data_IF_615386138672
#
_entry.id   IF_615386138672
#
_cell.length_a   1.000
_cell.length_b   1.000
_cell.length_c   1.000
_cell.angle_alpha   90.00
_cell.angle_beta   90.00
_cell.angle_gamma   90.00
#
_symmetry.space_group_name_H-M   'P 1'
#
loop_
_entity.id
_entity.type
_entity.pdbx_description
1 polymer ?
#
# COMPACT_ATOMS: atom_id res chain seq x y z
N UNK A 1 -5.50 -11.07 11.72
CA UNK A 1 -6.47 -10.59 11.04
C UNK A 1 -7.10 -9.26 11.22
N UNK A 2 -7.63 -7.87 11.30
CA UNK A 2 -8.18 -6.91 11.79
C UNK A 2 -9.50 -7.34 10.74
N UNK A 3 -10.45 -6.41 11.63
CA UNK A 3 -11.66 -6.59 11.18
C UNK A 3 -11.94 -6.03 9.59
N UNK A 4 -11.22 -4.83 9.34
CA UNK A 4 -11.38 -4.23 8.08
C UNK A 4 -10.96 -5.20 6.77
N UNK A 5 -10.07 -6.49 7.37
CA UNK A 5 -9.45 -6.82 6.03
C UNK A 5 -10.25 -8.10 5.85
N UNK A 6 -11.31 -8.50 6.68
CA UNK A 6 -11.57 -9.65 6.70
C UNK A 6 -12.74 -9.80 5.57
N UNK A 7 -13.11 -9.24 4.99
CA UNK A 7 -14.09 -8.87 3.33
C UNK A 7 -13.97 -9.89 2.73
N UNK A 8 -14.31 -10.95 2.48
CA UNK A 8 -13.94 -11.73 1.28
C UNK A 8 -13.97 -11.39 -0.36
N UNK A 9 -14.58 -10.42 -0.57
CA UNK A 9 -15.36 -9.53 -1.56
C UNK A 9 -14.10 -8.42 -1.72
N UNK A 10 -14.27 -8.01 -1.01
CA UNK A 10 -12.89 -6.79 -0.51
C UNK A 10 -11.73 -7.46 -0.70
N UNK A 11 -11.47 -8.58 -0.36
CA UNK A 11 -10.05 -9.27 -0.51
C UNK A 11 -9.39 -9.95 -1.38
N UNK A 12 -10.82 -9.94 -2.63
CA UNK A 12 -11.01 -10.48 -3.53
C UNK A 12 -10.74 -9.27 -4.53
N UNK A 13 -11.24 -8.15 -4.42
CA UNK A 13 -11.32 -6.94 -5.15
C UNK A 13 -9.95 -6.41 -4.86
N UNK A 14 -8.96 -6.54 -3.99
CA UNK A 14 -7.90 -5.60 -3.28
C UNK A 14 -6.57 -6.78 -3.94
N UNK A 15 -6.94 -8.19 -4.24
CA UNK A 15 -6.22 -9.08 -5.08
C UNK A 15 -6.00 -9.04 -6.76
N UNK A 16 -7.09 -8.72 -6.91
CA UNK A 16 -7.34 -8.05 -8.63
C UNK A 16 -6.54 -7.04 -9.35
N UNK A 17 -6.93 -5.92 -7.67
CA UNK A 17 -6.09 -4.67 -7.93
C UNK A 17 -4.42 -4.73 -8.26
N UNK A 18 -3.86 -5.30 -6.92
CA UNK A 18 -2.60 -5.68 -7.08
C UNK A 18 -2.11 -6.18 -8.29
N UNK A 19 -2.52 -7.30 -8.54
CA UNK A 19 -2.64 -8.25 -10.10
C UNK A 19 -1.97 -7.09 -11.07
N UNK A 20 -3.48 -6.44 -11.59
CA UNK A 20 -3.23 -4.93 -12.72
C UNK A 20 -2.32 -4.64 -12.77
N UNK A 21 -1.91 -4.23 -11.16
CA UNK A 21 -1.50 -3.07 -11.31
C UNK A 21 0.71 -3.29 -11.61
N UNK A 22 0.56 -4.96 -11.02
CA UNK A 22 1.60 -5.50 -11.85
C UNK A 22 3.23 -4.85 -10.82
N UNK A 23 3.57 -4.61 -10.02
CA UNK A 23 4.33 -3.41 -9.49
C UNK A 23 5.45 -4.03 -9.26
N UNK A 24 6.58 -3.35 -9.21
CA UNK A 24 8.06 -4.29 -9.80
C UNK A 24 8.79 -3.83 -8.34
N UNK A 25 9.43 -4.12 -7.26
CA UNK A 25 9.97 -3.95 -5.89
C UNK A 25 9.74 -3.23 -5.06
N UNK A 26 9.65 -3.24 -4.14
CA UNK A 26 9.41 -3.01 -2.86
C UNK A 26 8.60 -1.65 -3.24
N UNK A 27 9.17 -0.83 -3.18
CA UNK A 27 8.66 0.40 -2.63
C UNK A 27 7.15 1.13 -3.73
N UNK A 28 7.53 0.31 -4.77
CA UNK A 28 6.26 0.59 -6.12
C UNK A 28 5.09 0.03 -5.33
N UNK A 29 5.56 -1.96 -4.67
CA UNK A 29 4.36 -2.85 -4.09
C UNK A 29 3.61 -2.30 -2.61
N UNK A 30 4.52 -1.18 -2.57
CA UNK A 30 4.19 -0.53 -0.78
C UNK A 30 2.93 0.51 -1.21
N UNK A 31 3.09 1.34 -2.64
CA UNK A 31 2.46 2.52 -2.90
C UNK A 31 1.22 2.02 -3.45
N UNK A 32 1.39 0.59 -4.25
CA UNK A 32 -0.07 -0.02 -4.56
C UNK A 32 -1.11 -0.94 -3.68
N UNK A 33 -0.25 -0.83 -2.59
CA UNK A 33 -0.92 -1.89 -1.64
C UNK A 33 -1.44 -0.58 -0.66
N UNK A 34 -0.73 -0.07 -0.55
CA UNK A 34 -1.53 1.18 0.50
C UNK A 34 -2.79 1.82 -0.44
N UNK A 35 -3.08 2.08 -1.72
CA UNK A 35 -3.47 2.83 -2.35
C UNK A 35 -5.40 1.72 -2.77
N UNK A 36 -4.53 0.59 -2.62
CA UNK A 36 -5.50 -0.71 -2.75
C UNK A 36 -6.33 -0.60 -1.37
N UNK A 37 -5.68 -0.89 -0.83
CA UNK A 37 -6.34 -0.53 1.10
C UNK A 37 -7.08 0.23 1.45
N UNK A 38 -7.13 1.89 0.64
CA UNK A 38 -7.67 2.84 0.83
C UNK A 38 -8.83 2.81 0.10
N UNK A 39 -8.51 1.97 -1.24
CA UNK A 39 -10.08 1.70 -1.85
C UNK A 39 -10.73 1.15 -2.02
N UNK A 40 -10.34 -0.64 -1.57
CA UNK A 40 -10.63 -1.67 -1.14
C UNK A 40 -11.21 -2.22 0.10
N UNK A 41 -10.52 -1.17 1.12
CA UNK A 41 -10.70 -1.62 2.39
C UNK A 41 -11.31 -0.55 3.13
N UNK A 42 -11.21 0.31 2.49
CA UNK A 42 -11.91 2.08 2.92
C UNK A 42 -11.04 2.10 4.29
N UNK A 43 -9.96 2.34 4.55
CA UNK A 43 -8.73 2.48 5.36
C UNK A 43 -8.23 3.63 5.00
N UNK A 44 -7.98 4.91 5.85
CA UNK A 44 -7.30 5.67 6.00
C UNK A 44 -5.65 5.52 5.89
N UNK A 45 -5.32 5.52 5.22
CA UNK A 45 -3.77 5.14 5.38
C UNK A 45 -3.39 3.98 6.03
N UNK A 46 -1.94 3.30 5.71
CA UNK A 46 -1.15 1.92 6.45
C UNK A 46 0.09 1.88 7.06
N UNK A 47 0.07 1.49 8.06
CA UNK A 47 1.17 1.05 8.70
C UNK A 47 2.05 -0.33 8.61
N UNK A 48 3.09 -0.29 8.88
CA UNK A 48 4.34 -1.65 8.51
C UNK A 48 3.36 -2.78 8.95
N UNK A 49 2.71 -3.20 10.08
CA UNK A 49 2.46 -4.28 10.40
C UNK A 49 1.17 -4.36 9.07
N UNK A 50 0.33 -3.87 8.75
CA UNK A 50 -1.17 -3.93 8.18
C UNK A 50 -0.49 -4.08 6.47
N UNK A 51 0.50 -3.56 6.10
CA UNK A 51 1.81 -3.78 5.10
C UNK A 51 1.74 -5.65 5.10
N UNK A 52 1.95 -5.85 6.17
CA UNK A 52 2.73 -7.15 6.32
C UNK A 52 1.41 -8.34 6.00
N UNK A 53 0.33 -8.00 6.43
CA UNK A 53 -0.68 -9.02 5.97
C UNK A 53 -1.42 -8.45 4.63
N UNK A 54 -1.50 -7.24 3.79
CA UNK A 54 -1.75 -6.87 2.69
C UNK A 54 -0.73 -7.25 1.75
N UNK A 55 0.98 -7.66 1.78
CA UNK A 55 1.56 -8.27 1.20
C UNK A 55 1.19 -9.72 1.11
N UNK A 56 0.62 -10.09 2.22
CA UNK A 56 0.48 -11.92 1.96
C UNK A 56 -1.10 -12.18 1.21
N UNK A 57 -1.92 -11.37 0.97
CA UNK A 57 -2.63 -11.25 0.69
C UNK A 57 -2.95 -10.91 -0.61
N UNK A 58 -1.82 -10.38 -1.67
CA UNK A 58 -1.41 -9.76 -2.74
C UNK A 58 -0.43 -10.64 -3.28
N UNK A 59 0.14 -12.02 -2.46
CA UNK A 59 1.15 -12.93 -2.41
C UNK A 59 2.47 -12.29 -2.87
N UNK A 60 2.62 -10.96 -2.19
CA UNK A 60 4.39 -10.60 -2.73
C UNK A 60 5.01 -11.31 -1.72
N UNK A 61 6.32 -11.26 -2.15
CA UNK A 61 7.16 -11.41 -0.69
C UNK A 61 7.51 -10.42 0.12
N UNK A 62 7.76 -10.04 0.92
CA UNK A 62 7.60 -9.42 2.35
C UNK A 62 9.23 -8.58 1.86
N UNK A 63 8.97 -7.27 2.02
CA UNK A 63 10.25 -6.70 2.69
C UNK A 63 11.21 -7.03 3.96
N UNK A 64 12.41 -7.14 4.11
CA UNK A 64 13.18 -7.06 5.13
C UNK A 64 12.67 -5.95 6.15
N UNK A 65 12.73 -4.92 5.81
CA UNK A 65 11.64 -3.64 6.65
C UNK A 65 10.80 -2.81 6.21
N UNK A 66 9.84 -2.79 6.11
CA UNK A 66 8.75 -2.60 5.64
C UNK A 66 8.74 -0.64 6.03
N UNK A 67 8.77 -0.37 7.88
CA UNK A 67 9.67 1.19 7.93
C UNK A 67 10.19 2.04 6.85
N UNK A 68 10.98 1.11 6.82
CA UNK A 68 12.56 1.70 6.29
C UNK A 68 11.93 1.84 4.67
N UNK A 69 11.33 1.04 3.79
CA UNK A 69 10.55 1.58 2.41
C UNK A 69 9.26 2.45 2.87
N UNK A 70 8.97 2.44 3.51
CA UNK A 70 7.73 3.75 3.59
C UNK A 70 8.64 4.80 3.77
N UNK A 71 9.52 4.67 5.03
CA UNK A 71 10.00 6.16 4.79
C UNK A 71 10.94 6.57 3.67
N UNK A 72 11.18 5.44 2.05
CA UNK A 72 11.80 6.15 1.29
C UNK A 72 11.01 6.43 0.33
N UNK A 73 9.66 5.75 0.22
CA UNK A 73 8.80 6.41 -0.77
C UNK A 73 8.08 7.50 -0.45
N UNK A 74 8.24 8.39 1.11
CA UNK A 74 8.10 9.53 1.48
C UNK A 74 8.79 10.30 1.59
N UNK A 75 9.87 10.02 1.30
CA UNK A 75 11.08 11.03 1.10
C UNK A 75 10.55 12.36 -0.06
N UNK A 76 10.85 13.03 0.07
CA UNK A 76 10.96 14.10 -1.21
C UNK A 76 11.39 14.27 -2.48
N UNK A 77 12.09 13.59 -2.83
CA UNK A 77 12.82 12.65 -3.83
C UNK A 77 11.64 12.04 -4.36
N UNK A 78 11.44 11.12 -3.81
CA UNK A 78 10.07 10.14 -4.62
C UNK A 78 8.38 10.48 -4.58
N UNK A 79 8.01 11.16 -3.49
CA UNK A 79 6.93 11.49 -2.94
C UNK A 79 5.72 10.61 -3.11
N UNK A 80 6.27 9.06 -3.22
CA UNK A 80 5.15 8.78 -3.55
C UNK A 80 3.92 8.46 -2.09
N UNK A 81 4.57 8.24 -0.90
CA UNK A 81 3.63 8.29 0.12
C UNK A 81 4.12 9.46 1.33
N UNK A 82 2.89 9.62 1.50
CA UNK A 82 2.84 11.12 2.67
C UNK A 82 2.54 10.54 3.81
N UNK A 83 3.06 11.29 5.38
CA UNK A 83 2.76 10.21 6.64
C UNK A 83 1.07 11.26 6.66
N UNK A 84 0.41 10.43 7.19
CA UNK A 84 -0.84 11.15 8.11
C UNK A 84 -0.53 11.58 9.13
N UNK A 85 -1.16 13.20 9.28
CA UNK A 85 -0.97 14.06 10.39
C UNK A 85 -1.15 13.45 11.88
N UNK A 86 -0.89 13.62 12.98
CA UNK A 86 -1.36 12.97 13.97
C UNK A 86 -1.44 11.68 14.40
N UNK A 87 -1.38 10.57 13.08
CA UNK A 87 -1.18 8.92 13.19
C UNK A 87 0.38 8.30 12.89
N UNK A 88 0.67 8.07 14.06
CA UNK A 88 2.24 8.22 14.08
C UNK A 88 2.60 6.51 13.15
N UNK A 89 3.32 6.47 12.24
CA UNK A 89 3.54 5.71 11.31
C UNK A 89 2.76 4.99 10.42
N UNK A 90 1.79 5.98 10.14
CA UNK A 90 0.86 5.31 8.78
C UNK A 90 0.90 6.67 7.55
N UNK A 91 1.25 5.70 6.90
CA UNK A 91 1.16 7.09 5.31
C UNK A 91 -0.11 6.25 4.24
N UNK A 92 -0.27 7.24 3.51
CA UNK A 92 -1.26 7.40 2.48
C UNK A 92 -0.41 7.43 1.28
N UNK A 93 -0.77 7.29 0.41
CA UNK A 93 -0.37 7.15 -1.03
C UNK A 93 -0.71 8.79 -1.76
N UNK A 94 0.73 9.04 -2.38
CA UNK A 94 -0.07 10.60 -3.06
C UNK A 94 -0.53 10.70 -4.41
N UNK A 95 -0.91 11.37 -5.30
CA UNK A 95 -1.60 11.87 -6.53
C UNK A 95 0.04 11.19 -7.24
N UNK A 96 1.62 11.72 -6.72
CA UNK A 96 2.47 11.00 -8.08
C UNK A 96 2.43 10.07 -7.65
N UNK A 97 2.48 9.08 -6.82
CA UNK A 97 2.79 7.96 -6.43
C UNK A 97 1.60 6.88 -6.72
N UNK A 98 0.40 7.50 -7.20
CA UNK A 98 -0.87 6.53 -8.08
C UNK A 98 -0.50 6.67 -8.95
N UNK A 99 0.06 7.99 -9.95
CA UNK A 99 0.47 8.13 -11.28
C UNK A 99 1.75 7.02 -11.55
N UNK A 100 2.39 6.93 -10.68
CA UNK A 100 4.04 6.40 -11.10
C UNK A 100 4.10 5.02 -10.68
N UNK A 101 3.04 4.81 -10.26
CA UNK A 101 2.98 2.69 -9.91
C UNK A 101 1.55 2.20 -10.26
N UNK A 102 0.45 2.80 -10.74
CA UNK A 102 -0.60 2.02 -11.23
C UNK A 102 -0.76 2.52 -12.48
N UNK A 103 -1.30 1.70 -12.90
CA UNK A 103 -1.70 1.80 -14.78
C UNK A 103 -2.46 2.79 -15.04
N UNK A 104 -2.54 4.09 -15.87
CA UNK A 104 -3.59 5.29 -16.22
C UNK A 104 -4.29 4.40 -16.95
N UNK A 105 -5.72 4.77 -16.73
CA UNK A 105 -6.69 4.48 -17.99
C UNK A 105 -7.81 4.31 -17.51
#
# INVERSE_FOLDING_TARGET
>A
MPPEFSSESRRADFTNFCRNAAPLGDMRRVVVATEGASRHFEVDGVNAEELGWLFDLAGWRKPGNFTQTLRNAARSKFGWLERIPGRSGRYAATSLGISKTLPTG
#
